data_IF_848500519472
#
_entry.id   IF_848500519472
#
_cell.length_a   1.000
_cell.length_b   1.000
_cell.length_c   1.000
_cell.angle_alpha   90.00
_cell.angle_beta   90.00
_cell.angle_gamma   90.00
#
_symmetry.space_group_name_H-M   'P 1'
#
loop_
_entity.id
_entity.type
_entity.pdbx_description
1 polymer ?
#
# COMPACT_ATOMS: atom_id res chain seq x y z
N UNK A 1 35.79 34.89 24.32
CA UNK A 1 34.38 34.69 23.25
C UNK A 1 34.01 33.03 23.70
N UNK A 2 33.24 33.35 24.50
CA UNK A 2 32.94 32.02 25.77
C UNK A 2 31.42 31.51 24.95
N UNK A 3 31.72 30.45 24.16
CA UNK A 3 30.93 29.50 23.38
C UNK A 3 30.14 28.38 25.05
N UNK A 4 28.61 28.89 24.73
CA UNK A 4 27.77 28.57 26.05
C UNK A 4 27.45 26.99 25.45
N UNK A 5 28.03 25.75 26.56
CA UNK A 5 28.43 24.47 25.79
C UNK A 5 27.51 23.78 26.24
N UNK A 6 25.56 23.99 26.29
CA UNK A 6 24.64 23.42 27.19
C UNK A 6 23.61 23.07 26.17
N UNK A 7 23.51 23.42 25.41
CA UNK A 7 22.29 23.34 24.13
C UNK A 7 22.40 22.09 23.71
N UNK A 8 21.68 21.07 24.50
CA UNK A 8 20.91 19.81 24.36
C UNK A 8 19.90 20.18 22.99
N UNK A 9 20.67 19.86 21.69
CA UNK A 9 19.59 20.07 20.39
C UNK A 9 19.05 18.64 20.34
N UNK A 10 17.73 18.89 20.00
CA UNK A 10 16.70 17.21 19.36
C UNK A 10 16.44 17.77 18.36
N UNK A 11 16.93 17.17 16.87
CA UNK A 11 16.05 16.61 15.87
C UNK A 11 15.61 15.80 15.63
N UNK A 12 14.57 16.25 14.42
CA UNK A 12 14.58 14.61 13.82
C UNK A 12 15.05 14.08 12.47
N UNK A 13 15.27 13.00 12.74
CA UNK A 13 15.58 12.33 11.56
C UNK A 13 14.81 11.89 10.12
N UNK A 14 15.10 12.63 9.09
CA UNK A 14 13.91 12.62 8.08
C UNK A 14 14.04 10.78 7.76
N UNK A 15 12.72 10.43 7.69
CA UNK A 15 11.97 8.81 7.40
C UNK A 15 12.59 8.16 6.48
N UNK A 16 13.05 9.59 5.35
CA UNK A 16 13.62 8.55 3.54
C UNK A 16 14.86 8.38 4.02
N UNK A 17 15.91 8.64 5.01
CA UNK A 17 17.36 8.44 5.45
C UNK A 17 17.42 6.56 5.20
N UNK A 18 17.95 6.07 4.10
CA UNK A 18 18.17 4.84 4.30
C UNK A 18 18.49 3.80 5.75
N UNK A 19 19.47 4.91 6.32
CA UNK A 19 19.95 4.12 7.79
C UNK A 19 18.93 4.41 8.58
N UNK A 20 17.97 5.22 8.49
CA UNK A 20 16.96 5.32 9.91
C UNK A 20 16.32 4.38 9.00
N UNK A 21 15.47 3.90 7.85
CA UNK A 21 15.05 2.89 7.34
C UNK A 21 14.98 1.19 7.96
N UNK A 22 16.29 1.47 7.52
CA UNK A 22 17.24 0.10 8.30
C UNK A 22 17.18 -0.39 9.28
N UNK A 23 17.72 0.77 10.02
CA UNK A 23 17.31 0.68 11.98
C UNK A 23 16.09 0.29 12.13
N UNK A 24 14.50 0.95 11.57
CA UNK A 24 13.10 0.81 11.97
C UNK A 24 12.58 -0.79 11.37
N UNK A 25 13.73 -1.26 10.51
CA UNK A 25 13.24 -2.80 10.04
C UNK A 25 14.43 -3.59 11.06
N UNK A 26 14.95 -3.14 11.70
CA UNK A 26 16.12 -4.41 12.47
C UNK A 26 15.65 -4.12 13.61
N UNK A 27 15.01 -3.13 14.43
CA UNK A 27 14.30 -3.06 15.70
C UNK A 27 13.42 -4.04 15.90
N UNK A 28 13.21 -5.06 16.94
CA UNK A 28 12.11 -5.92 17.09
C UNK A 28 11.45 -5.32 18.31
N UNK A 29 10.09 -5.43 18.55
CA UNK A 29 8.94 -4.90 19.71
C UNK A 29 9.80 -4.87 20.94
N UNK A 30 10.40 -6.56 20.90
CA UNK A 30 10.75 -6.87 22.28
C UNK A 30 12.18 -5.72 22.94
N UNK A 31 12.93 -5.45 21.75
CA UNK A 31 13.78 -4.40 21.98
C UNK A 31 13.25 -3.10 22.75
N UNK A 32 11.97 -2.56 22.28
CA UNK A 32 11.64 -1.43 22.98
C UNK A 32 11.23 -1.16 24.20
N UNK A 33 11.57 -0.54 25.03
CA UNK A 33 11.35 -0.27 26.58
C UNK A 33 10.34 0.69 26.93
N UNK A 34 9.04 0.52 27.99
CA UNK A 34 8.26 1.39 28.68
C UNK A 34 8.41 2.47 28.77
N UNK A 35 7.94 3.41 27.96
CA UNK A 35 8.27 5.13 28.86
C UNK A 35 7.53 5.03 29.98
N UNK A 36 7.82 6.11 30.78
CA UNK A 36 6.77 6.89 31.79
C UNK A 36 5.55 7.17 31.28
N UNK A 37 5.38 7.58 29.78
CA UNK A 37 4.01 7.66 29.39
C UNK A 37 3.40 6.52 28.63
N UNK A 38 2.46 6.58 28.97
CA UNK A 38 1.24 5.00 28.94
C UNK A 38 1.14 5.43 27.20
N UNK A 39 1.36 4.46 26.58
CA UNK A 39 1.09 4.08 25.45
C UNK A 39 2.46 4.26 24.34
N UNK A 40 3.39 4.91 24.51
CA UNK A 40 4.88 4.97 24.46
C UNK A 40 5.67 4.14 24.77
N UNK A 41 6.55 3.45 24.00
CA UNK A 41 7.58 2.70 24.11
C UNK A 41 9.05 3.23 23.18
N UNK A 42 9.95 2.99 23.68
CA UNK A 42 11.18 3.56 22.78
C UNK A 42 12.38 2.60 23.16
N UNK A 43 13.13 2.91 22.11
CA UNK A 43 14.69 2.70 21.98
C UNK A 43 15.60 3.35 21.97
N UNK A 44 17.06 3.34 22.29
CA UNK A 44 18.22 4.12 21.80
C UNK A 44 18.76 3.33 21.34
N UNK A 45 19.65 3.96 20.26
CA UNK A 45 20.75 3.65 19.37
C UNK A 45 21.62 4.42 19.06
N UNK A 46 22.88 4.09 18.89
CA UNK A 46 24.16 4.84 18.24
C UNK A 46 24.68 4.65 16.87
N UNK A 47 23.84 5.54 16.16
CA UNK A 47 24.64 5.86 14.70
C UNK A 47 25.85 6.71 13.98
N UNK A 48 25.96 6.77 12.96
CA UNK A 48 27.08 7.56 12.47
C UNK A 48 26.44 8.19 11.43
N UNK A 49 25.92 8.85 11.53
CA UNK A 49 25.56 10.10 10.14
C UNK A 49 26.28 11.18 9.66
N UNK A 50 26.34 11.23 8.70
CA UNK A 50 27.45 12.37 8.15
C UNK A 50 28.93 12.38 8.80
N UNK A 51 29.46 11.08 9.44
CA UNK A 51 30.97 11.22 10.17
C UNK A 51 30.57 11.06 11.12
N UNK A 52 29.83 12.00 11.81
CA UNK A 52 29.47 12.46 13.14
C UNK A 52 28.97 11.16 14.05
N UNK A 53 28.88 10.71 15.57
CA UNK A 53 28.26 9.82 16.02
C UNK A 53 26.78 10.60 16.87
N UNK A 54 25.90 10.17 16.09
CA UNK A 54 24.20 10.93 16.86
C UNK A 54 23.45 9.53 17.35
N UNK A 55 23.34 9.87 18.76
CA UNK A 55 22.20 9.37 19.65
C UNK A 55 20.58 9.46 18.76
N UNK A 56 20.79 7.90 18.30
CA UNK A 56 19.13 7.97 17.63
C UNK A 56 17.95 7.33 19.05
N UNK A 57 17.06 7.97 18.91
CA UNK A 57 15.77 7.51 20.18
C UNK A 57 14.81 7.25 18.58
N UNK A 58 14.23 5.95 19.34
CA UNK A 58 13.08 5.36 18.34
C UNK A 58 12.12 5.06 19.28
N UNK A 59 11.02 6.10 19.07
CA UNK A 59 9.50 6.04 19.75
C UNK A 59 8.75 5.61 18.79
N UNK A 60 7.93 4.36 19.17
CA UNK A 60 6.77 3.82 19.56
C UNK A 60 5.54 4.61 19.84
N UNK A 61 4.54 4.75 19.25
CA UNK A 61 3.22 5.07 19.73
C UNK A 61 2.18 4.27 19.00
N UNK A 62 1.74 3.98 20.42
CA UNK A 62 0.18 2.74 20.35
C UNK A 62 -0.67 3.87 19.71
N UNK A 63 -1.19 5.04 20.04
CA UNK A 63 -2.22 5.53 19.14
C UNK A 63 -2.24 5.88 17.83
N UNK A 64 -0.80 5.82 17.26
CA UNK A 64 -0.36 6.24 15.98
C UNK A 64 -0.57 4.25 14.99
N UNK A 65 -0.10 3.38 15.97
CA UNK A 65 -0.08 2.16 15.68
C UNK A 65 -1.18 1.63 15.03
N UNK A 66 -2.19 2.02 15.85
CA UNK A 66 -3.90 2.06 15.68
C UNK A 66 -4.26 2.60 14.55
N UNK A 67 -3.97 3.88 14.73
CA UNK A 67 -4.26 4.93 13.49
C UNK A 67 -4.09 4.11 12.30
N UNK A 68 -2.54 4.10 11.86
CA UNK A 68 -2.28 3.60 10.81
C UNK A 68 -3.13 1.96 10.36
N UNK A 69 -3.32 1.48 11.29
CA UNK A 69 -3.65 0.21 10.95
C UNK A 69 -5.04 0.60 10.31
N UNK A 70 -5.76 1.15 11.00
CA UNK A 70 -6.99 1.52 10.30
C UNK A 70 -6.85 2.33 9.43
N UNK A 71 -6.27 3.18 8.46
CA UNK A 71 -5.89 3.51 7.50
C UNK A 71 -5.90 2.68 6.33
N UNK A 72 -4.68 1.88 6.91
CA UNK A 72 -4.20 0.32 6.00
C UNK A 72 -5.49 -0.32 5.48
N UNK A 73 -6.44 -0.77 6.67
CA UNK A 73 -7.95 -1.56 6.24
C UNK A 73 -8.67 -0.77 5.44
N UNK A 74 -8.43 0.82 6.03
CA UNK A 74 -9.69 1.30 4.42
C UNK A 74 -8.99 1.36 2.73
N UNK A 75 -7.35 1.22 2.92
CA UNK A 75 -6.77 1.58 1.42
C UNK A 75 -6.89 -0.03 0.85
N UNK A 76 -7.13 -1.07 2.06
CA UNK A 76 -7.30 -2.36 1.22
C UNK A 76 -8.51 -2.65 1.10
N UNK A 77 -9.79 -2.40 1.89
CA UNK A 77 -11.29 -2.10 1.44
C UNK A 77 -11.43 -1.50 -0.12
N UNK A 78 -11.27 -0.29 0.06
CA UNK A 78 -11.80 0.68 -1.13
C UNK A 78 -10.94 -0.18 -2.41
N UNK A 79 -9.04 -0.70 -2.23
CA UNK A 79 -8.97 -1.17 -3.81
C UNK A 79 -9.71 -2.63 -3.95
N UNK A 80 -10.35 -3.10 -2.78
CA UNK A 80 -11.00 -4.59 -3.49
C UNK A 80 -12.23 -4.09 -4.07
N UNK A 81 -13.00 -2.98 -3.92
CA UNK A 81 -14.16 -2.67 -4.22
C UNK A 81 -13.87 -2.06 -5.61
N UNK A 82 -12.92 -1.44 -5.85
CA UNK A 82 -12.39 -0.67 -6.63
C UNK A 82 -11.95 -1.82 -8.18
N UNK A 83 -11.48 -2.89 -7.31
CA UNK A 83 -11.37 -4.05 -8.23
C UNK A 83 -12.14 -5.28 -8.69
N UNK A 84 -13.45 -4.89 -7.72
CA UNK A 84 -14.87 -5.70 -8.07
C UNK A 84 -15.70 -4.78 -9.04
N UNK A 85 -15.48 -3.73 -8.67
CA UNK A 85 -16.25 -2.75 -9.61
C UNK A 85 -15.88 -2.67 -10.82
N UNK A 86 -14.87 -2.81 -11.54
CA UNK A 86 -14.13 -2.86 -12.59
C UNK A 86 -14.42 -4.66 -12.70
N UNK A 87 -14.06 -5.46 -12.11
CA UNK A 87 -14.37 -7.13 -12.78
C UNK A 87 -15.70 -7.23 -13.50
N UNK A 88 -16.76 -6.30 -12.87
CA UNK A 88 -18.19 -6.57 -12.83
C UNK A 88 -18.76 -5.72 -14.06
N UNK A 89 -17.50 -4.28 -14.40
CA UNK A 89 -17.80 -3.39 -15.82
C UNK A 89 -17.54 -4.10 -16.87
N UNK A 90 -16.11 -5.05 -16.64
CA UNK A 90 -15.54 -5.75 -17.34
C UNK A 90 -16.72 -7.18 -18.05
N UNK A 91 -17.31 -7.69 -17.22
CA UNK A 91 -17.98 -8.46 -17.53
C UNK A 91 -19.19 -8.36 -18.27
N UNK A 92 -20.23 -7.23 -17.60
CA UNK A 92 -21.18 -6.89 -18.06
C UNK A 92 -20.74 -6.48 -20.35
N UNK A 93 -19.88 -5.32 -20.28
CA UNK A 93 -19.06 -4.58 -21.53
C UNK A 93 -18.94 -5.93 -22.03
N UNK A 94 -18.41 -6.90 -21.86
CA UNK A 94 -18.30 -8.15 -22.15
C UNK A 94 -19.34 -9.74 -23.05
N UNK A 95 -20.51 -9.57 -22.18
CA UNK A 95 -21.82 -9.91 -22.36
C UNK A 95 -22.52 -9.04 -23.15
N UNK A 96 -22.37 -7.61 -23.03
CA UNK A 96 -23.29 -6.72 -24.23
C UNK A 96 -23.00 -7.26 -25.78
N UNK A 97 -21.45 -7.10 -25.94
CA UNK A 97 -20.78 -7.06 -27.44
C UNK A 97 -21.21 -8.59 -27.82
N UNK A 98 -21.16 -10.18 -27.17
CA UNK A 98 -22.09 -10.90 -27.39
C UNK A 98 -23.44 -11.36 -27.51
N UNK A 99 -24.30 -10.50 -26.88
CA UNK A 99 -25.28 -10.38 -27.12
C UNK A 99 -25.84 -9.29 -28.11
N UNK A 100 -25.16 -8.39 -28.63
CA UNK A 100 -25.13 -7.65 -29.68
C UNK A 100 -24.82 -7.70 -31.15
N UNK A 101 -23.97 -8.91 -30.87
CA UNK A 101 -23.52 -9.79 -32.04
C UNK A 101 -24.76 -11.05 -32.59
N UNK A 102 -25.40 -11.28 -31.57
CA UNK A 102 -26.25 -12.29 -31.55
C UNK A 102 -27.51 -11.82 -32.54
N UNK A 103 -28.41 -10.32 -32.23
CA UNK A 103 -29.34 -9.69 -32.36
C UNK A 103 -28.85 -8.96 -33.92
N UNK A 104 -27.95 -8.67 -33.90
CA UNK A 104 -28.12 -8.40 -36.15
C UNK A 104 -28.76 -9.19 -36.42
N UNK A 105 -29.99 -8.09 -37.55
CA UNK A 105 -30.62 -8.56 -38.40
C UNK A 105 -30.18 -8.91 -39.90
N UNK A 106 -30.41 -10.17 -40.71
CA UNK A 106 -29.37 -10.35 -41.46
C UNK A 106 -30.01 -9.64 -42.56
N UNK A 107 -28.90 -9.24 -43.26
CA UNK A 107 -29.29 -8.82 -44.58
C UNK A 107 -30.00 -9.20 -45.37
N UNK A 108 -31.46 -8.79 -46.02
CA UNK A 108 -32.36 -9.41 -46.65
C UNK A 108 -32.19 -10.12 -47.97
N UNK A 109 -30.96 -10.67 -48.42
CA UNK A 109 -30.59 -11.63 -49.55
C UNK A 109 -29.82 -12.34 -49.27
N UNK A 110 -30.58 -13.23 -47.98
CA UNK A 110 -29.63 -14.44 -47.30
C UNK A 110 -30.84 -15.55 -47.43
N UNK A 111 -32.29 -15.47 -48.01
CA UNK A 111 -32.80 -16.71 -47.92
C UNK A 111 -33.14 -17.64 -49.40
N UNK A 112 -31.83 -18.19 -49.50
CA UNK A 112 -31.38 -18.69 -50.78
C UNK A 112 -30.26 -20.01 -51.07
N UNK A 113 -30.02 -20.96 -49.30
CA UNK A 113 -29.12 -22.31 -49.25
C UNK A 113 -29.16 -22.79 -48.09
N UNK A 114 -29.53 -24.57 -48.22
CA UNK A 114 -29.81 -25.42 -47.63
C UNK A 114 -28.43 -25.87 -46.87
N UNK A 115 -28.23 -25.95 -45.79
CA UNK A 115 -27.28 -26.74 -44.65
C UNK A 115 -25.86 -25.58 -44.94
N UNK A 116 -25.62 -25.54 -43.41
CA UNK A 116 -23.92 -25.00 -43.07
C UNK A 116 -23.80 -25.95 -42.00
N UNK A 117 -22.75 -26.41 -42.48
CA UNK A 117 -22.20 -27.65 -41.59
C UNK A 117 -21.00 -27.28 -41.05
N UNK A 118 -21.09 -27.05 -38.94
CA UNK A 118 -20.05 -26.15 -38.58
C UNK A 118 -18.97 -27.21 -38.18
N UNK A 119 -17.81 -27.26 -38.77
CA UNK A 119 -16.46 -27.93 -38.78
C UNK A 119 -15.93 -27.00 -37.14
N UNK A 120 -15.78 -28.14 -35.92
CA UNK A 120 -15.25 -27.35 -34.64
C UNK A 120 -13.79 -27.92 -34.36
N UNK A 121 -12.96 -27.89 -34.84
CA UNK A 121 -11.26 -28.25 -34.56
C UNK A 121 -10.90 -27.68 -32.77
N UNK A 122 -10.35 -29.09 -32.53
CA UNK A 122 -9.97 -29.65 -30.61
C UNK A 122 -9.13 -27.87 -30.21
#
# INVERSE_FOLDING_TARGET
MERSNHLRWLSRVPASLKEAQELMSQISNESLRDSALQGYSFTSTTSVYAGLQQRWLVVESYNRYVADLKQLERKITKASEIAQKQLNRDFLSSSSRAYLMQKRPLPSWKNNYDTIVFVQEK
#
